data_IF_387595091730
#
_entry.id   IF_387595091730
#
_cell.length_a   1.000
_cell.length_b   1.000
_cell.length_c   1.000
_cell.angle_alpha   90.00
_cell.angle_beta   90.00
_cell.angle_gamma   90.00
#
_symmetry.space_group_name_H-M   'P 1'
#
loop_
_entity.id
_entity.type
_entity.pdbx_description
1 polymer ?
#
# COMPACT_ATOMS: atom_id res chain seq x y z
N UNK A 1 6.13 1.49 -1.36
CA UNK A 1 5.29 0.07 -0.82
C UNK A 1 5.26 -0.50 0.22
N UNK A 2 4.08 -0.68 1.01
CA UNK A 2 3.61 -0.92 2.49
C UNK A 2 3.27 -2.54 2.27
N UNK A 3 3.27 -3.10 1.25
CA UNK A 3 3.03 -4.00 1.70
C UNK A 3 3.93 -5.20 0.42
N UNK A 4 3.98 -6.50 0.91
CA UNK A 4 5.27 -7.38 0.17
C UNK A 4 6.19 -6.91 0.31
N UNK A 5 7.08 -7.92 -0.65
CA UNK A 5 8.72 -7.81 -0.22
C UNK A 5 9.67 -6.14 0.08
N UNK A 6 8.73 -5.15 -0.08
CA UNK A 6 9.03 -4.47 -0.51
C UNK A 6 8.97 -3.56 0.98
N UNK A 7 7.97 -3.88 1.66
CA UNK A 7 7.70 -3.22 2.67
C UNK A 7 8.87 -2.84 3.81
N UNK A 8 8.63 -1.43 4.38
CA UNK A 8 9.59 -0.66 5.03
C UNK A 8 10.83 -0.63 4.53
N UNK A 9 10.94 -0.78 2.80
CA UNK A 9 12.04 -0.11 2.67
C UNK A 9 11.76 1.49 1.99
N UNK A 10 12.94 1.89 1.94
CA UNK A 10 13.43 3.04 1.36
C UNK A 10 14.34 3.62 -0.06
N UNK A 11 13.57 3.66 -1.20
CA UNK A 11 14.19 3.80 -2.38
C UNK A 11 14.46 4.54 -3.08
N UNK A 12 15.53 5.57 -3.31
CA UNK A 12 16.19 6.31 -3.75
C UNK A 12 16.09 6.51 -5.32
N UNK A 13 15.94 6.76 -6.05
CA UNK A 13 16.10 6.58 -7.36
C UNK A 13 16.11 8.12 -8.28
N UNK A 14 16.25 8.32 -9.66
CA UNK A 14 16.26 9.61 -9.89
C UNK A 14 15.28 9.55 -11.39
N UNK A 15 14.91 11.04 -11.97
CA UNK A 15 14.18 11.14 -12.91
C UNK A 15 15.33 11.82 -14.03
N UNK A 16 15.59 11.32 -15.16
CA UNK A 16 16.45 12.30 -15.70
C UNK A 16 15.12 12.95 -17.16
N UNK A 17 15.10 13.75 -17.54
CA UNK A 17 13.86 15.04 -18.12
C UNK A 17 14.86 15.32 -19.39
N UNK A 18 14.55 14.98 -20.90
CA UNK A 18 14.91 15.43 -22.19
C UNK A 18 14.78 16.90 -21.97
N UNK A 19 15.23 17.58 -22.42
CA UNK A 19 15.12 19.13 -23.09
C UNK A 19 13.71 19.20 -23.73
N UNK A 20 13.04 18.31 -24.60
CA UNK A 20 11.95 18.59 -25.18
C UNK A 20 10.32 17.96 -23.98
N UNK A 21 11.41 17.47 -22.47
CA UNK A 21 9.85 17.38 -21.86
C UNK A 21 8.80 18.16 -22.10
N UNK A 22 7.95 18.42 -21.70
CA UNK A 22 6.82 17.20 -21.35
C UNK A 22 6.56 16.46 -23.03
N UNK A 23 6.81 17.08 -24.31
CA UNK A 23 6.88 16.73 -25.44
C UNK A 23 7.28 15.23 -25.65
N UNK A 24 8.67 14.58 -24.72
CA UNK A 24 9.52 13.31 -24.90
C UNK A 24 9.40 12.91 -23.22
N UNK A 25 9.18 11.46 -23.04
CA UNK A 25 8.94 11.06 -21.61
C UNK A 25 10.38 11.10 -20.98
N UNK A 26 10.86 10.86 -19.35
CA UNK A 26 12.18 10.61 -18.64
C UNK A 26 12.68 9.40 -19.16
N UNK A 27 13.88 9.85 -19.09
CA UNK A 27 14.74 8.06 -18.21
C UNK A 27 14.36 8.14 -16.79
N UNK A 28 13.95 6.66 -16.12
CA UNK A 28 14.00 6.13 -15.10
C UNK A 28 15.06 5.54 -14.56
N UNK A 29 15.44 5.55 -13.06
CA UNK A 29 16.73 5.26 -12.77
C UNK A 29 16.42 4.80 -11.12
N UNK A 30 16.60 3.02 -10.54
CA UNK A 30 16.66 3.53 -9.37
C UNK A 30 18.61 3.29 -8.80
N UNK A 31 18.23 3.93 -7.42
CA UNK A 31 20.16 3.77 -6.63
C UNK A 31 19.83 3.08 -6.11
N UNK A 32 19.01 2.71 -5.11
CA UNK A 32 18.84 2.15 -3.95
C UNK A 32 18.82 0.49 -4.09
N UNK A 33 20.01 -0.23 -3.95
CA UNK A 33 19.24 -2.32 -4.01
C UNK A 33 17.91 -2.17 -3.73
N UNK A 34 16.88 -2.62 -4.47
CA UNK A 34 15.58 -3.04 -3.94
C UNK A 34 15.35 -4.48 -4.63
N UNK A 35 16.12 -5.11 -5.29
CA UNK A 35 15.96 -6.39 -5.86
C UNK A 35 14.82 -6.71 -6.85
N UNK A 36 13.90 -5.62 -7.42
CA UNK A 36 13.24 -6.19 -9.01
C UNK A 36 13.72 -4.86 -10.12
N UNK A 37 14.55 -3.90 -9.69
CA UNK A 37 15.42 -3.13 -10.86
C UNK A 37 16.98 -2.95 -10.54
N UNK A 38 17.72 -3.54 -11.93
CA UNK A 38 19.36 -3.05 -11.30
C UNK A 38 19.59 -2.02 -11.41
N UNK A 39 20.28 -1.56 -10.38
CA UNK A 39 20.70 0.05 -10.37
C UNK A 39 21.39 0.37 -11.28
N UNK A 40 21.31 2.16 -11.23
CA UNK A 40 22.02 2.61 -12.20
C UNK A 40 21.03 2.59 -13.37
N UNK A 41 20.35 1.53 -13.89
CA UNK A 41 20.61 1.39 -15.38
C UNK A 41 19.07 1.89 -15.81
N UNK A 42 19.32 2.15 -17.02
CA UNK A 42 17.36 3.11 -17.47
C UNK A 42 16.67 1.64 -17.30
N UNK A 43 15.82 2.08 -17.10
CA UNK A 43 14.38 1.45 -16.93
C UNK A 43 13.75 1.42 -18.36
N UNK A 44 13.26 0.27 -19.12
CA UNK A 44 11.79 0.29 -20.38
C UNK A 44 10.59 -0.08 -19.54
N UNK A 45 9.85 1.19 -18.68
CA UNK A 45 8.63 0.98 -18.89
C UNK A 45 7.84 1.94 -19.78
N UNK A 46 6.57 1.63 -20.11
CA UNK A 46 5.58 2.26 -20.87
C UNK A 46 5.30 3.91 -20.67
N UNK A 47 5.88 4.20 -19.22
CA UNK A 47 6.12 5.79 -18.85
C UNK A 47 7.52 6.19 -20.01
N UNK A 48 8.27 5.54 -19.79
CA UNK A 48 9.84 5.98 -20.15
C UNK A 48 9.86 6.41 -21.79
N UNK A 49 11.34 6.83 -21.78
CA UNK A 49 11.36 7.14 -23.47
C UNK A 49 11.99 6.03 -23.82
N UNK A 50 12.14 4.38 -23.64
CA UNK A 50 11.47 3.39 -24.50
C UNK A 50 10.47 3.48 -25.31
N UNK A 51 9.61 4.04 -25.09
CA UNK A 51 8.10 4.04 -25.03
C UNK A 51 7.52 5.62 -25.65
N UNK A 52 8.11 6.05 -26.72
CA UNK A 52 7.50 7.76 -26.94
C UNK A 52 6.14 7.31 -27.69
N UNK A 53 5.65 6.88 -27.96
CA UNK A 53 4.03 6.55 -29.07
C UNK A 53 3.47 5.71 -27.67
N UNK A 54 3.65 5.62 -26.19
CA UNK A 54 2.80 5.41 -25.47
C UNK A 54 2.81 6.68 -24.37
N UNK A 55 4.07 7.44 -24.43
CA UNK A 55 3.78 8.65 -23.26
C UNK A 55 2.86 10.06 -23.60
N UNK A 56 1.70 10.70 -22.55
CA UNK A 56 1.30 11.50 -22.34
C UNK A 56 1.74 12.38 -21.88
N UNK A 57 2.39 13.52 -22.96
CA UNK A 57 2.65 14.73 -22.46
C UNK A 57 1.88 15.72 -21.46
N UNK A 58 0.49 15.14 -21.00
CA UNK A 58 -0.16 15.55 -19.86
C UNK A 58 0.17 14.84 -18.76
N UNK A 59 0.83 13.90 -18.65
CA UNK A 59 1.34 13.06 -17.04
C UNK A 59 2.46 13.41 -16.55
N UNK A 60 1.75 14.14 -15.25
CA UNK A 60 2.52 14.42 -14.50
C UNK A 60 3.47 13.65 -13.35
N UNK A 61 4.77 14.58 -12.73
CA UNK A 61 5.90 13.79 -12.19
C UNK A 61 5.08 12.79 -11.14
N UNK A 62 3.69 13.15 -10.55
CA UNK A 62 3.20 11.99 -9.74
C UNK A 62 2.74 10.97 -10.02
N UNK A 63 2.01 11.16 -11.46
CA UNK A 63 1.80 10.27 -12.07
C UNK A 63 2.80 9.11 -12.20
N UNK A 64 4.10 10.01 -13.18
CA UNK A 64 5.33 8.53 -13.42
C UNK A 64 5.54 7.83 -12.34
N UNK A 65 5.56 8.77 -11.06
CA UNK A 65 6.31 8.04 -10.00
C UNK A 65 5.51 6.87 -9.40
N UNK A 66 4.06 7.43 -9.75
CA UNK A 66 2.96 5.96 -9.62
C UNK A 66 3.41 5.02 -10.24
N UNK A 67 2.73 5.21 -11.45
CA UNK A 67 3.58 4.39 -12.47
C UNK A 67 4.90 3.73 -12.35
N UNK A 68 5.86 4.41 -12.00
CA UNK A 68 6.69 3.55 -11.80
C UNK A 68 6.51 2.31 -10.32
N UNK A 69 5.78 3.18 -9.23
CA UNK A 69 5.44 2.16 -8.02
C UNK A 69 4.32 0.93 -8.61
N UNK A 70 3.53 0.82 -9.82
CA UNK A 70 2.69 -0.30 -10.04
C UNK A 70 4.05 -0.96 -10.61
N UNK A 71 4.68 -0.90 -11.62
CA UNK A 71 6.09 -1.77 -11.98
C UNK A 71 6.86 -2.25 -11.23
N UNK A 72 7.41 -1.72 -10.05
CA UNK A 72 7.69 -1.96 -9.11
C UNK A 72 7.17 -3.33 -7.63
N UNK A 73 5.83 -3.41 -7.99
CA UNK A 73 4.99 -4.09 -7.18
C UNK A 73 4.31 -5.39 -8.10
N UNK A 74 4.93 -5.44 -9.44
CA UNK A 74 4.85 -6.41 -10.57
C UNK A 74 5.20 -7.23 -10.51
N UNK A 75 5.45 -8.63 -11.25
CA UNK A 75 6.38 -9.23 -11.57
C UNK A 75 6.76 -9.36 -13.15
N UNK A 76 6.38 -8.79 -13.76
CA UNK A 76 6.59 -9.23 -15.32
C UNK A 76 7.99 -8.68 -15.85
N UNK A 77 8.69 -9.53 -16.54
CA UNK A 77 9.71 -8.96 -16.71
C UNK A 77 10.28 -7.48 -17.83
N UNK A 78 11.37 -7.17 -17.69
CA UNK A 78 11.54 -5.61 -18.30
C UNK A 78 12.74 -5.50 -18.61
N UNK A 79 13.39 -4.67 -19.59
CA UNK A 79 14.33 -4.24 -19.01
C UNK A 79 15.11 -3.14 -18.30
N UNK A 80 15.88 -4.03 -17.18
CA UNK A 80 16.71 -3.49 -16.44
C UNK A 80 16.25 -4.06 -14.96
N UNK A 81 15.04 -4.71 -15.08
CA UNK A 81 14.91 -5.60 -14.18
C UNK A 81 15.56 -7.24 -13.90
N UNK A 82 15.45 -7.21 -12.32
CA UNK A 82 16.46 -8.06 -12.21
C UNK A 82 15.50 -9.29 -11.08
N UNK A 83 16.16 -10.63 -10.68
CA UNK A 83 15.09 -11.45 -9.93
C UNK A 83 16.61 -11.79 -9.05
N UNK A 84 15.54 -11.66 -7.64
CA UNK A 84 16.55 -12.37 -6.77
C UNK A 84 15.55 -13.17 -5.46
N UNK A 85 16.28 -13.31 -4.42
CA UNK A 85 15.70 -13.97 -3.46
C UNK A 85 15.35 -13.01 -2.24
N UNK A 86 16.60 -12.21 -2.34
CA UNK A 86 16.96 -11.06 -1.28
C UNK A 86 16.34 -10.35 -0.51
N UNK A 87 15.66 -10.05 0.43
CA UNK A 87 14.75 -9.28 0.67
C UNK A 87 15.75 -7.68 1.57
N UNK A 88 15.71 -6.86 0.53
CA UNK A 88 16.63 -5.68 0.89
C UNK A 88 16.02 -4.31 1.31
N UNK A 89 14.42 -4.88 1.85
CA UNK A 89 14.20 -3.74 2.16
C UNK A 89 14.68 -2.89 3.22
N UNK A 90 14.81 -3.90 4.37
CA UNK A 90 15.89 -3.63 5.77
C UNK A 90 17.29 -2.82 5.61
N UNK A 91 17.97 -3.34 4.29
CA UNK A 91 19.07 -2.49 3.92
C UNK A 91 19.00 -1.18 3.86
N UNK A 92 18.28 -1.11 2.74
CA UNK A 92 17.89 -0.13 2.13
C UNK A 92 18.07 1.68 2.87
N UNK A 93 17.91 1.46 4.38
CA UNK A 93 17.86 2.21 5.51
C UNK A 93 19.53 2.53 5.55
N UNK A 94 20.37 1.61 5.95
CA UNK A 94 21.47 2.04 5.70
C UNK A 94 22.02 2.18 4.54
N UNK A 95 21.76 2.03 3.96
CA UNK A 95 22.47 2.59 2.11
C UNK A 95 22.24 3.70 2.03
N UNK A 96 20.72 4.24 2.35
CA UNK A 96 20.69 5.61 1.74
C UNK A 96 21.26 6.83 2.81
N UNK A 97 21.08 6.40 4.15
CA UNK A 97 21.95 7.30 5.26
C UNK A 97 23.47 7.54 4.57
N UNK A 98 24.00 6.32 4.22
CA UNK A 98 25.28 6.80 3.56
C UNK A 98 25.60 7.98 2.29
N UNK A 99 24.45 7.80 1.48
CA UNK A 99 24.47 8.77 0.56
C UNK A 99 24.02 10.31 0.65
N UNK A 100 24.93 11.13 0.19
CA UNK A 100 25.00 12.42 0.73
C UNK A 100 24.18 12.79 -0.13
N UNK A 101 23.71 13.16 -1.59
CA UNK A 101 22.60 13.78 -2.14
C UNK A 101 21.65 13.22 -1.92
N UNK A 102 21.27 11.52 -1.28
CA UNK A 102 20.22 11.92 -0.55
C UNK A 102 20.36 12.53 0.92
N UNK A 103 20.62 12.67 1.49
CA UNK A 103 20.93 12.85 2.79
C UNK A 103 20.59 14.62 2.36
N UNK A 104 21.07 14.92 1.67
CA UNK A 104 20.89 16.70 1.13
C UNK A 104 19.97 17.16 0.98
N UNK A 105 18.97 16.32 0.05
CA UNK A 105 17.65 16.29 -0.94
C UNK A 105 16.32 16.11 0.32
N UNK A 106 16.42 14.59 0.93
CA UNK A 106 15.77 14.56 1.68
C UNK A 106 15.84 14.86 3.09
N UNK A 107 15.97 15.77 4.12
CA UNK A 107 16.69 15.19 5.29
C UNK A 107 15.67 15.45 6.29
N UNK A 108 14.36 15.67 6.00
CA UNK A 108 12.96 15.06 6.60
C UNK A 108 12.63 13.44 6.63
N UNK A 109 13.28 12.73 5.61
CA UNK A 109 12.65 11.51 5.50
C UNK A 109 14.17 10.78 6.52
N UNK A 110 15.37 11.40 6.40
CA UNK A 110 16.78 11.08 6.89
C UNK A 110 16.31 10.79 8.48
N UNK A 111 15.18 11.83 8.91
CA UNK A 111 15.21 12.67 10.31
C UNK A 111 14.34 11.10 10.92
N UNK A 112 13.10 10.69 9.63
CA UNK A 112 12.25 9.77 9.89
C UNK A 112 13.11 8.59 9.83
N UNK A 113 14.18 7.90 9.38
CA UNK A 113 14.86 6.50 8.74
C UNK A 113 15.51 6.81 10.19
N UNK A 114 16.20 7.83 10.71
CA UNK A 114 16.78 7.65 12.12
C UNK A 114 16.21 7.45 13.08
N UNK A 115 15.00 8.20 13.25
CA UNK A 115 13.88 8.09 14.24
C UNK A 115 13.61 6.57 14.39
N UNK A 116 12.92 5.49 13.23
CA UNK A 116 12.53 4.42 12.92
C UNK A 116 13.89 4.01 13.35
N UNK A 117 15.13 3.52 12.72
CA UNK A 117 16.55 2.78 13.51
C UNK A 117 16.17 3.22 15.11
N UNK A 118 16.26 3.89 15.84
CA UNK A 118 16.15 4.16 17.48
C UNK A 118 15.37 3.22 18.14
N UNK A 119 14.09 3.60 17.30
CA UNK A 119 12.81 2.67 18.07
C UNK A 119 12.84 1.21 17.85
N UNK A 120 13.73 0.76 16.94
CA UNK A 120 14.19 -0.53 16.30
C UNK A 120 14.76 -0.91 17.62
N UNK A 121 15.88 -0.17 17.69
CA UNK A 121 16.75 -0.40 18.62
C UNK A 121 16.74 -0.98 20.00
N UNK A 122 15.94 0.14 20.33
CA UNK A 122 15.28 0.19 21.43
C UNK A 122 14.39 -0.99 22.25
N UNK A 123 13.19 -1.32 20.76
CA UNK A 123 12.51 -2.57 21.62
C UNK A 123 12.71 -3.55 21.47
N UNK A 124 14.22 -3.76 20.56
CA UNK A 124 15.62 -4.89 20.45
C UNK A 124 16.05 -5.35 21.76
N UNK A 125 16.43 -4.40 22.20
CA UNK A 125 17.36 -4.10 23.79
C UNK A 125 16.26 -3.92 24.73
N UNK A 126 14.76 -4.55 24.70
CA UNK A 126 14.30 -4.64 25.84
C UNK A 126 14.29 -5.93 26.25
N UNK A 127 14.25 -6.23 27.74
CA UNK A 127 14.22 -7.88 27.75
C UNK A 127 13.14 -8.54 27.86
N UNK A 128 12.73 -9.78 27.53
CA UNK A 128 11.61 -10.41 27.33
C UNK A 128 10.75 -9.98 28.70
N UNK A 129 9.41 -9.64 28.69
CA UNK A 129 8.84 -9.69 29.86
C UNK A 129 8.48 -11.16 30.26
N UNK A 130 9.12 -11.26 31.73
CA UNK A 130 8.88 -12.23 32.54
C UNK A 130 7.76 -13.22 32.29
N UNK A 131 7.40 -14.36 32.06
CA UNK A 131 6.48 -15.09 32.46
C UNK A 131 5.19 -14.80 33.86
N UNK A 132 4.32 -13.78 33.67
CA UNK A 132 3.86 -13.77 34.85
C UNK A 132 3.28 -15.06 35.64
N UNK A 133 3.49 -14.82 36.81
CA UNK A 133 3.22 -15.98 37.81
C UNK A 133 2.27 -16.48 37.80
N UNK A 134 1.45 -18.01 37.46
CA UNK A 134 0.48 -18.08 37.50
C UNK A 134 0.00 -18.32 39.49
N UNK A 135 -1.09 -17.35 39.27
CA UNK A 135 -1.83 -17.18 40.67
C UNK A 135 -2.10 -18.87 40.97
N UNK A 136 -2.15 -19.51 41.43
CA UNK A 136 -2.49 -20.73 41.85
C UNK A 136 -3.43 -19.94 43.14
N UNK A 137 -4.54 -20.10 42.90
CA UNK A 137 -5.53 -20.28 44.25
C UNK A 137 -5.39 -20.81 45.20
N UNK A 138 -5.51 -20.72 46.15
CA UNK A 138 -4.77 -21.49 47.75
C UNK A 138 -6.57 -22.39 47.77
N UNK A 139 -6.27 -23.52 48.15
CA UNK A 139 -7.85 -24.20 48.05
C UNK A 139 -7.45 -25.66 48.73
N UNK A 140 -7.43 -25.82 50.22
CA UNK A 140 -7.49 -26.90 50.84
C UNK A 140 -7.13 -28.43 50.61
N UNK A 141 -6.49 -29.15 50.55
CA UNK A 141 -6.27 -30.78 50.15
C UNK A 141 -7.61 -31.18 51.05
N UNK A 142 -8.39 -32.32 50.28
CA UNK A 142 -8.94 -33.64 50.54
C UNK A 142 -8.84 -34.39 49.56
N UNK A 143 -8.51 -36.00 50.49
CA UNK A 143 -7.71 -37.11 49.67
C UNK A 143 -9.24 -37.96 49.19
N UNK A 144 -8.75 -38.52 48.14
CA UNK A 144 -9.62 -40.05 47.88
C UNK A 144 -9.74 -40.37 46.17
N UNK A 145 -8.64 -41.45 45.64
CA UNK A 145 -8.77 -42.73 44.88
C UNK A 145 -9.86 -43.03 44.08
N UNK A 146 -9.48 -43.62 42.72
CA UNK A 146 -9.89 -44.04 41.63
C UNK A 146 -10.96 -43.46 40.44
N UNK A 147 -10.64 -43.61 39.53
CA UNK A 147 -11.30 -44.44 38.45
C UNK A 147 -11.42 -43.33 36.67
N UNK A 148 -10.63 -43.96 35.85
CA UNK A 148 -11.24 -43.95 34.62
C UNK A 148 -12.24 -44.20 33.73
N UNK A 149 -13.13 -44.39 33.16
CA UNK A 149 -13.70 -42.81 32.06
C UNK A 149 -14.94 -43.38 31.50
N UNK A 150 -16.08 -42.39 31.68
CA UNK A 150 -17.49 -42.89 30.96
C UNK A 150 -17.92 -41.36 30.28
N UNK A 151 -18.10 -41.32 28.84
CA UNK A 151 -19.04 -41.26 28.04
C UNK A 151 -20.38 -40.19 27.90
N UNK A 152 -20.84 -39.29 27.40
CA UNK A 152 -21.88 -39.26 26.21
C UNK A 152 -22.83 -38.69 26.76
N UNK A 153 -23.48 -37.43 25.90
CA UNK A 153 -24.64 -37.22 25.79
C UNK A 153 -25.57 -35.64 26.10
N UNK A 154 -26.07 -35.05 25.32
CA UNK A 154 -27.65 -34.48 25.36
C UNK A 154 -28.03 -33.77 26.23
N UNK A 155 -28.20 -32.97 25.86
CA UNK A 155 -30.08 -32.38 26.06
C UNK A 155 -29.78 -30.74 26.62
N UNK A 156 -30.85 -29.63 25.81
CA UNK A 156 -31.13 -28.81 26.47
C UNK A 156 -32.81 -28.56 27.27
N UNK A 157 -33.15 -27.66 27.97
CA UNK A 157 -33.47 -26.59 26.99
C UNK A 157 -33.75 -24.73 27.67
N UNK A 158 -33.98 -24.38 27.52
CA UNK A 158 -33.99 -22.75 27.21
C UNK A 158 -35.00 -22.43 28.39
N UNK A 159 -35.38 -20.96 29.23
CA UNK A 159 -35.31 -19.80 28.36
C UNK A 159 -34.82 -18.19 29.55
N UNK A 160 -34.93 -17.51 29.14
CA UNK A 160 -34.85 -16.03 29.69
C UNK A 160 -34.42 -14.72 29.19
N UNK A 161 -34.78 -13.88 28.13
CA UNK A 161 -34.51 -12.47 27.62
C UNK A 161 -35.80 -11.68 28.82
N UNK A 162 -35.66 -10.06 28.71
CA UNK A 162 -35.69 -9.39 27.78
C UNK A 162 -35.19 -7.88 28.53
N UNK A 163 -34.82 -6.81 27.46
CA UNK A 163 -34.19 -5.90 28.05
C UNK A 163 -33.19 -5.61 26.93
N UNK A 164 -33.26 -4.66 25.50
CA UNK A 164 -34.34 -3.84 25.47
C UNK A 164 -33.69 -2.35 25.21
N UNK A 165 -32.56 -1.77 23.97
CA UNK A 165 -31.74 -0.47 24.03
C UNK A 165 -32.37 -0.71 22.68
N UNK A 166 -32.81 0.35 21.73
CA UNK A 166 -33.46 0.72 20.17
C UNK A 166 -31.76 0.81 19.83
N UNK A 167 -31.87 0.32 18.37
CA UNK A 167 -30.96 0.71 17.51
C UNK A 167 -32.27 1.64 16.23
N UNK A 168 -31.61 3.06 15.92
CA UNK A 168 -32.86 3.28 14.62
C UNK A 168 -32.52 2.59 13.67
N UNK A 169 -33.78 2.18 12.87
CA UNK A 169 -33.59 1.57 11.28
C UNK A 169 -33.91 2.86 10.58
N UNK A 170 -32.56 3.06 9.90
CA UNK A 170 -32.23 3.80 8.83
C UNK A 170 -32.98 2.78 7.38
N UNK A 171 -34.15 2.81 7.25
CA UNK A 171 -34.88 2.70 6.28
C UNK A 171 -34.51 3.51 4.98
N UNK A 172 -33.01 3.41 4.21
CA UNK A 172 -32.64 3.75 2.21
C UNK A 172 -32.92 3.08 1.87
N UNK A 173 -34.35 3.00 1.22
CA UNK A 173 -34.97 2.23 0.44
C UNK A 173 -34.50 2.32 -0.49
N UNK A 174 -34.69 1.30 -1.67
CA UNK A 174 -34.29 1.47 -3.08
C UNK A 174 -34.96 2.36 -3.93
N UNK A 175 -35.52 3.38 -3.70
CA UNK A 175 -35.64 4.61 -4.29
C UNK A 175 -34.72 5.54 -4.26
N UNK A 176 -33.54 5.57 -3.09
CA UNK A 176 -32.13 6.32 -3.46
C UNK A 176 -30.99 5.73 -4.56
N UNK A 177 -31.40 4.94 -4.82
CA UNK A 177 -30.21 4.42 -5.70
C UNK A 177 -30.97 4.64 -7.31
N UNK A 178 -31.72 4.62 -7.16
CA UNK A 178 -32.79 5.00 -8.70
C UNK A 178 -32.71 6.66 -9.09
N UNK A 179 -32.69 7.06 -8.12
CA UNK A 179 -32.65 8.94 -8.40
C UNK A 179 -31.07 8.92 -8.27
N UNK A 180 -30.08 8.27 -7.87
CA UNK A 180 -28.61 8.71 -8.02
C UNK A 180 -28.46 8.42 -9.16
N UNK A 181 -28.85 7.07 -9.85
CA UNK A 181 -28.59 6.48 -11.53
C UNK A 181 -29.18 7.59 -12.66
N UNK A 182 -30.41 8.18 -12.13
CA UNK A 182 -30.96 9.06 -13.03
C UNK A 182 -30.13 10.43 -13.15
N UNK A 183 -28.95 10.38 -12.25
CA UNK A 183 -28.83 12.00 -12.01
C UNK A 183 -27.02 11.87 -12.70
N UNK A 184 -26.65 10.46 -12.95
CA UNK A 184 -25.70 10.23 -13.44
C UNK A 184 -25.71 9.69 -15.14
N UNK A 185 -26.93 9.56 -15.32
CA UNK A 185 -27.41 9.31 -17.07
C UNK A 185 -27.86 10.74 -17.63
N UNK A 186 -28.35 11.94 -17.07
CA UNK A 186 -28.52 13.00 -17.06
C UNK A 186 -27.24 14.02 -17.19
N UNK A 187 -26.30 13.79 -16.17
CA UNK A 187 -25.04 14.34 -16.39
C UNK A 187 -24.31 13.61 -17.60
N UNK A 188 -24.02 12.55 -17.69
CA UNK A 188 -23.44 11.86 -19.43
C UNK A 188 -24.36 12.76 -20.78
N UNK A 189 -25.74 12.62 -20.38
CA UNK A 189 -26.07 13.13 -21.61
C UNK A 189 -25.63 14.43 -22.06
N UNK A 190 -25.95 15.41 -20.80
CA UNK A 190 -25.49 17.16 -20.65
C UNK A 190 -24.09 17.30 -21.20
N UNK A 191 -23.03 16.09 -21.06
CA UNK A 191 -21.72 16.34 -21.25
C UNK A 191 -21.51 16.16 -22.62
N UNK A 192 -22.31 14.58 -23.36
CA UNK A 192 -22.16 14.41 -24.43
C UNK A 192 -22.36 15.20 -25.23
N UNK A 193 -23.66 16.32 -25.29
CA UNK A 193 -24.16 17.24 -25.85
C UNK A 193 -23.54 18.49 -26.04
N UNK A 194 -22.67 19.45 -24.84
CA UNK A 194 -22.28 19.54 -24.91
C UNK A 194 -20.30 19.63 -25.68
N UNK A 195 -20.04 18.22 -25.68
CA UNK A 195 -18.86 18.02 -26.38
C UNK A 195 -19.22 18.11 -27.50
N UNK A 196 -20.57 17.67 -28.19
CA UNK A 196 -21.34 17.46 -29.35
C UNK A 196 -21.10 18.85 -30.33
N UNK A 197 -22.03 20.04 -29.25
CA UNK A 197 -21.70 21.25 -29.37
C UNK A 197 -20.44 22.10 -29.82
N UNK A 198 -19.45 21.91 -28.67
CA UNK A 198 -18.84 22.68 -29.35
C UNK A 198 -17.65 22.14 -30.41
N UNK A 199 -17.13 20.56 -30.63
CA UNK A 199 -16.97 20.48 -32.04
C UNK A 199 -17.73 20.73 -33.14
N UNK A 200 -19.21 20.57 -33.00
CA UNK A 200 -19.75 21.71 -34.09
C UNK A 200 -19.33 23.01 -34.69
N UNK A 201 -19.17 23.96 -33.63
CA UNK A 201 -19.03 25.53 -33.33
C UNK A 201 -17.42 25.30 -34.39
N UNK A 202 -16.67 24.71 -33.34
CA UNK A 202 -15.33 24.90 -34.21
C UNK A 202 -15.01 24.23 -35.59
N UNK A 203 -16.27 23.24 -35.91
CA UNK A 203 -16.29 22.89 -37.36
C UNK A 203 -16.91 23.98 -38.69
N UNK A 204 -17.43 25.20 -37.55
CA UNK A 204 -18.19 26.00 -38.65
C UNK A 204 -17.31 27.23 -38.67
N UNK A 205 -15.98 27.66 -38.03
CA UNK A 205 -14.88 28.72 -38.10
C UNK A 205 -13.92 28.12 -38.78
#
# INVERSE_FOLDING_TARGET
PTLGWFAGGYYHGKLIFPREFPFKPPSIYMITPNGRFKCNTRLCLSITDFHPDTWNPAWSVSTILTGLLSFMVEKGPTLGSIETSEQLAAQSLAFNLKDKVFCELFPEVVEEMKQKQKAQEELSSRPPSLPLPDVVPDGDAHFGHNGHPLLNGHGGPAPGHPGGLAQPHRNHGLLGGALANLFVIVGFAAFAYTVKYVLRSIAQE
#
